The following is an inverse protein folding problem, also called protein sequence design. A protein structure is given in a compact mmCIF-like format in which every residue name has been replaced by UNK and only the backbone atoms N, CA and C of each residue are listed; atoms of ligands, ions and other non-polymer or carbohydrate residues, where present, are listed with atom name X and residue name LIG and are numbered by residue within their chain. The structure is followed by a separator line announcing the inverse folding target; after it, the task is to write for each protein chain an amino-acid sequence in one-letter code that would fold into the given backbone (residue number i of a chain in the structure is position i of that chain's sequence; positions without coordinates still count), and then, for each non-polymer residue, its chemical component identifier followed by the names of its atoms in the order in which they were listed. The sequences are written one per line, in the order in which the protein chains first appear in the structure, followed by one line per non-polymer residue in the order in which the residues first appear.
data_IF_677005205820
#
_entry.id   IF_677005205820
#
_cell.length_a   1.000
_cell.length_b   1.000
_cell.length_c   1.000
_cell.angle_alpha   90.00
_cell.angle_beta   90.00
_cell.angle_gamma   90.00
#
_symmetry.space_group_name_H-M   'P 1'
#
loop_
_entity.id
_entity.type
_entity.pdbx_description
1 polymer ?
#
# COMPACT_ATOMS: atom_id res chain seq x y z
N UNK A 1 -33.53 -6.55 -65.62
CA UNK A 1 -34.03 -6.83 -64.79
C UNK A 1 -33.13 -6.11 -63.43
N UNK A 2 -33.28 -5.06 -63.25
CA UNK A 2 -33.17 -4.94 -61.41
C UNK A 2 -31.18 -5.30 -61.05
N UNK A 3 -30.53 -4.29 -60.42
CA UNK A 3 -30.70 -3.07 -59.44
C UNK A 3 -29.47 -3.29 -58.86
N UNK A 4 -28.50 -1.56 -58.71
CA UNK A 4 -28.42 -1.26 -57.63
C UNK A 4 -27.38 -2.80 -56.48
N UNK A 5 -26.02 -2.08 -55.89
CA UNK A 5 -25.71 -0.90 -55.64
C UNK A 5 -24.35 -0.82 -54.74
N UNK A 6 -23.10 0.82 -54.77
CA UNK A 6 -22.33 0.40 -53.78
C UNK A 6 -20.82 -0.03 -53.90
N UNK A 7 -20.09 0.85 -54.06
CA UNK A 7 -18.61 1.47 -53.91
C UNK A 7 -18.78 1.03 -52.97
N UNK A 8 -17.29 0.49 -52.15
CA UNK A 8 -16.26 0.95 -51.32
C UNK A 8 -14.58 1.20 -51.83
N UNK A 9 -14.57 1.79 -52.93
CA UNK A 9 -13.15 1.75 -53.33
C UNK A 9 -12.15 2.50 -52.32
N UNK A 10 -11.27 1.83 -51.36
CA UNK A 10 -10.46 2.62 -50.24
C UNK A 10 -9.26 1.73 -51.04
N UNK A 11 -8.58 2.49 -51.98
CA UNK A 11 -7.21 2.07 -52.66
C UNK A 11 -6.54 2.19 -51.83
N UNK A 12 -5.63 1.39 -51.47
CA UNK A 12 -4.07 1.77 -51.39
C UNK A 12 -3.32 2.23 -52.33
N UNK A 13 -3.42 3.17 -52.30
CA UNK A 13 -2.20 3.80 -53.39
C UNK A 13 -1.25 4.20 -52.35
N UNK A 14 0.30 4.30 -52.44
CA UNK A 14 1.03 3.48 -53.29
C UNK A 14 2.64 2.81 -52.77
N UNK A 15 2.98 2.28 -52.65
CA UNK A 15 4.31 1.45 -52.58
C UNK A 15 5.21 2.53 -53.71
N UNK A 16 6.18 3.75 -53.54
CA UNK A 16 7.05 4.12 -54.14
C UNK A 16 8.37 5.08 -53.67
N UNK A 17 9.09 4.42 -53.89
CA UNK A 17 10.37 5.17 -52.93
C UNK A 17 11.15 6.64 -53.31
N UNK A 18 10.57 7.24 -52.12
CA UNK A 18 11.06 8.48 -52.00
C UNK A 18 10.42 9.15 -50.50
N UNK A 19 11.67 8.60 -49.81
CA UNK A 19 11.33 9.07 -48.24
C UNK A 19 11.35 10.34 -47.71
N UNK A 20 10.46 11.17 -48.52
CA UNK A 20 10.15 12.77 -47.57
C UNK A 20 9.23 12.90 -46.80
N UNK A 21 8.76 12.65 -45.63
CA UNK A 21 7.53 13.30 -45.21
C UNK A 21 6.96 14.07 -45.40
N UNK A 22 5.44 14.09 -45.78
CA UNK A 22 4.79 15.19 -45.82
C UNK A 22 4.53 16.06 -44.56
N UNK A 23 4.21 17.58 -44.86
CA UNK A 23 4.84 18.64 -44.05
C UNK A 23 3.32 18.61 -43.15
N UNK A 24 2.15 17.85 -43.34
CA UNK A 24 0.94 17.42 -42.58
C UNK A 24 1.69 15.96 -41.56
N UNK A 25 2.46 14.82 -42.35
CA UNK A 25 3.03 13.97 -41.00
C UNK A 25 3.83 15.16 -40.13
N UNK A 26 4.71 15.77 -40.44
CA UNK A 26 5.64 16.52 -39.57
C UNK A 26 4.77 17.36 -38.69
N UNK A 27 3.98 17.54 -38.76
CA UNK A 27 3.36 18.96 -38.10
C UNK A 27 1.99 17.65 -37.27
N UNK A 28 2.00 16.65 -37.82
CA UNK A 28 0.23 15.75 -37.00
C UNK A 28 1.96 14.99 -36.03
N UNK A 29 3.18 14.62 -36.44
CA UNK A 29 3.62 14.04 -35.17
C UNK A 29 4.49 14.68 -34.69
N UNK A 30 4.52 16.28 -34.45
CA UNK A 30 4.63 17.20 -33.40
C UNK A 30 3.75 17.46 -32.46
N UNK A 31 2.65 17.81 -32.84
CA UNK A 31 1.63 18.04 -32.24
C UNK A 31 1.28 16.82 -31.08
N UNK A 32 1.55 15.36 -31.87
CA UNK A 32 1.20 14.09 -31.12
C UNK A 32 2.50 14.04 -30.21
N UNK A 33 3.62 14.49 -30.48
CA UNK A 33 4.43 14.19 -29.41
C UNK A 33 4.18 15.30 -28.49
N UNK A 34 3.60 17.03 -28.53
CA UNK A 34 3.68 17.54 -27.85
C UNK A 34 2.96 17.38 -26.41
N UNK A 35 1.43 16.48 -26.95
CA UNK A 35 0.46 15.95 -26.31
C UNK A 35 0.69 14.59 -25.53
N UNK A 36 1.43 13.60 -26.00
CA UNK A 36 1.61 12.37 -25.78
C UNK A 36 3.08 12.51 -24.57
N UNK A 37 3.86 13.37 -24.61
CA UNK A 37 5.09 13.74 -24.01
C UNK A 37 4.34 13.98 -22.28
N UNK A 38 3.36 14.81 -22.32
CA UNK A 38 2.97 15.23 -20.82
C UNK A 38 1.83 13.67 -20.17
N UNK A 39 1.18 13.54 -21.05
CA UNK A 39 0.17 12.49 -20.57
C UNK A 39 0.82 11.27 -20.45
N UNK A 40 1.65 10.82 -21.13
CA UNK A 40 2.61 9.52 -20.74
C UNK A 40 3.27 9.76 -18.89
N UNK A 41 3.97 11.17 -18.87
CA UNK A 41 4.31 11.45 -17.44
C UNK A 41 3.49 10.97 -16.60
N UNK A 42 2.17 11.37 -16.65
CA UNK A 42 1.20 11.54 -16.01
C UNK A 42 0.63 10.36 -15.42
N UNK A 43 0.68 9.09 -16.82
CA UNK A 43 0.12 7.70 -16.59
C UNK A 43 1.20 6.68 -15.67
N UNK A 44 2.68 7.45 -15.98
CA UNK A 44 3.87 6.95 -15.10
C UNK A 44 3.78 7.30 -13.65
N UNK A 45 3.03 8.51 -13.65
CA UNK A 45 2.81 8.62 -12.03
C UNK A 45 1.81 7.81 -10.94
N UNK A 46 0.53 7.63 -12.03
CA UNK A 46 -0.10 6.43 -11.67
C UNK A 46 -0.29 4.85 -11.15
N UNK A 47 0.81 4.64 -12.79
CA UNK A 47 1.45 3.38 -12.68
C UNK A 47 2.38 2.93 -11.64
N UNK A 48 3.50 3.54 -11.43
CA UNK A 48 4.36 3.76 -10.54
C UNK A 48 4.07 3.40 -9.03
N UNK A 49 3.49 3.47 -8.30
CA UNK A 49 2.95 3.16 -7.08
C UNK A 49 2.75 1.80 -7.66
N UNK A 50 1.88 1.63 -8.47
CA UNK A 50 1.25 -0.02 -8.11
C UNK A 50 2.44 -0.88 -8.95
N UNK A 51 3.64 -0.60 -9.86
CA UNK A 51 4.78 -0.76 -10.05
C UNK A 51 5.31 -1.63 -8.69
N UNK A 52 5.30 -0.31 -8.13
CA UNK A 52 6.24 -0.54 -6.60
C UNK A 52 5.46 -1.69 -5.56
N UNK A 53 4.73 -1.37 -5.40
CA UNK A 53 3.77 -2.34 -4.72
C UNK A 53 3.65 -3.64 -5.16
N UNK A 54 4.01 -3.60 -6.42
CA UNK A 54 3.57 -5.36 -7.14
C UNK A 54 5.12 -5.95 -7.46
N UNK A 55 6.57 -5.10 -7.11
CA UNK A 55 7.82 -5.55 -6.99
C UNK A 55 8.17 -5.96 -5.65
N UNK A 56 7.44 -5.01 -4.15
CA UNK A 56 7.19 -5.47 -3.04
C UNK A 56 6.94 -6.53 -2.63
N UNK A 57 5.27 -7.26 -2.84
CA UNK A 57 5.21 -8.14 -3.35
C UNK A 57 5.95 -9.35 -3.64
N UNK A 58 6.55 -9.09 -4.64
CA UNK A 58 7.29 -9.98 -5.18
C UNK A 58 8.58 -10.53 -4.41
N UNK A 59 8.67 -9.10 -4.12
CA UNK A 59 10.38 -9.16 -3.28
C UNK A 59 10.27 -10.14 -1.91
N UNK A 60 8.53 -9.92 -0.73
CA UNK A 60 8.55 -10.39 0.18
C UNK A 60 8.08 -12.14 -0.58
N UNK A 61 7.37 -12.36 -1.83
CA UNK A 61 6.84 -13.78 -1.71
C UNK A 61 8.24 -14.84 -1.78
N UNK A 62 9.29 -14.14 -2.73
CA UNK A 62 10.29 -14.90 -3.16
C UNK A 62 11.58 -14.86 -1.55
N UNK A 63 11.24 -14.02 -0.78
CA UNK A 63 11.84 -14.31 0.65
C UNK A 63 11.44 -15.62 1.16
N UNK A 64 9.84 -15.12 1.31
CA UNK A 64 9.15 -16.25 2.28
C UNK A 64 9.48 -17.83 1.37
N UNK A 65 9.61 -17.91 0.25
CA UNK A 65 9.91 -19.22 -0.75
C UNK A 65 11.12 -19.61 -0.89
N UNK A 66 12.35 -18.63 -0.27
CA UNK A 66 13.53 -19.22 0.15
C UNK A 66 13.68 -19.36 1.42
N UNK A 67 12.99 -19.06 2.57
CA UNK A 67 13.40 -19.63 3.73
C UNK A 67 12.71 -20.61 4.24
N UNK A 68 11.60 -20.96 3.55
CA UNK A 68 10.80 -22.02 3.52
C UNK A 68 12.03 -23.59 3.27
N UNK A 69 12.28 -22.87 1.96
CA UNK A 69 13.23 -24.42 1.19
C UNK A 69 14.68 -24.64 1.79
N UNK A 70 14.51 -25.27 2.92
CA UNK A 70 15.74 -25.27 3.40
C UNK A 70 16.80 -26.28 2.81
N UNK A 71 17.84 -25.32 2.58
CA UNK A 71 19.08 -25.42 1.24
C UNK A 71 19.45 -26.47 0.89
N UNK A 72 19.03 -27.42 0.43
CA UNK A 72 19.15 -28.79 -0.13
C UNK A 72 19.61 -28.73 -1.77
N UNK A 73 19.21 -28.14 -2.48
CA UNK A 73 19.51 -28.22 -4.20
C UNK A 73 19.31 -26.74 -4.94
N UNK A 74 20.21 -26.09 -4.78
CA UNK A 74 20.21 -24.67 -5.84
C UNK A 74 20.22 -24.80 -7.10
N UNK A 75 19.23 -24.50 -7.91
CA UNK A 75 19.53 -24.26 -9.27
C UNK A 75 19.74 -22.79 -9.64
N UNK A 76 20.43 -22.61 -10.51
CA UNK A 76 21.11 -21.53 -11.10
C UNK A 76 20.03 -20.24 -11.14
N UNK A 77 18.71 -20.86 -11.17
CA UNK A 77 17.59 -19.77 -10.69
C UNK A 77 17.75 -19.02 -9.52
N UNK A 78 17.82 -19.57 -8.57
CA UNK A 78 17.90 -19.63 -7.50
C UNK A 78 18.85 -18.68 -6.62
N UNK A 79 19.92 -18.51 -7.32
CA UNK A 79 20.95 -18.11 -6.98
C UNK A 79 20.76 -16.16 -7.71
N UNK A 80 20.27 -17.02 -8.85
CA UNK A 80 19.83 -14.68 -9.01
C UNK A 80 18.56 -13.99 -8.51
N UNK A 81 17.73 -14.90 -7.85
CA UNK A 81 16.34 -14.44 -6.65
C UNK A 81 17.22 -14.30 -5.31
N UNK A 82 18.54 -14.76 -4.82
CA UNK A 82 19.12 -14.38 -4.32
C UNK A 82 19.88 -13.25 -4.14
N UNK A 83 20.84 -13.04 -5.39
CA UNK A 83 20.85 -11.62 -5.86
C UNK A 83 20.12 -10.37 -6.03
N UNK A 84 18.62 -11.22 -6.33
CA UNK A 84 17.89 -9.52 -6.64
C UNK A 84 17.17 -9.43 -5.35
N UNK A 85 17.11 -10.21 -4.32
CA UNK A 85 16.77 -9.82 -3.02
C UNK A 85 17.93 -9.15 -2.28
N UNK A 86 18.93 -9.47 -2.50
CA UNK A 86 20.12 -8.31 -1.96
C UNK A 86 20.33 -7.33 -2.43
N UNK A 87 19.61 -6.90 -3.81
CA UNK A 87 19.60 -5.86 -4.63
C UNK A 87 19.01 -4.96 -4.24
N UNK A 88 17.62 -5.64 -3.72
CA UNK A 88 16.15 -5.15 -3.64
C UNK A 88 16.43 -3.59 -2.16
N UNK A 89 17.03 -4.26 -1.16
CA UNK A 89 16.72 -3.18 0.06
C UNK A 89 17.73 -2.36 -0.81
N UNK A 90 18.83 -2.24 -1.28
CA UNK A 90 19.94 -0.84 -1.68
C UNK A 90 18.72 -0.11 -2.74
N UNK A 91 18.64 -0.43 -3.78
CA UNK A 91 17.60 0.07 -4.99
C UNK A 91 16.28 0.83 -3.75
N UNK A 92 15.69 0.25 -3.37
CA UNK A 92 14.87 0.89 -2.53
C UNK A 92 15.19 2.14 -1.26
N UNK A 93 16.75 1.89 -1.10
CA UNK A 93 16.80 2.82 -0.08
C UNK A 93 17.52 3.96 -0.96
N UNK A 94 17.97 3.60 -2.30
CA UNK A 94 18.38 4.89 -2.62
C UNK A 94 17.27 5.74 -3.47
N UNK A 95 16.00 5.55 -3.82
CA UNK A 95 14.96 5.82 -4.37
C UNK A 95 14.58 6.59 -3.24
N UNK A 96 14.46 6.11 -1.62
CA UNK A 96 14.15 6.92 -0.73
C UNK A 96 15.53 8.39 -0.51
N UNK A 97 16.47 8.20 -0.29
CA UNK A 97 17.73 9.05 -1.15
C UNK A 97 17.52 10.11 -1.06
N UNK A 98 17.18 9.74 -2.63
CA UNK A 98 16.64 10.66 -3.69
C UNK A 98 15.29 11.59 -3.22
N UNK A 99 14.88 10.99 -2.74
CA UNK A 99 13.58 12.06 -2.58
C UNK A 99 13.93 12.94 -1.11
N UNK A 100 14.46 12.49 0.11
CA UNK A 100 14.83 13.61 1.27
C UNK A 100 15.75 14.34 0.00
N UNK A 101 17.26 13.93 -0.31
CA UNK A 101 17.73 15.38 -1.17
C UNK A 101 17.19 16.33 -1.99
N UNK A 102 16.35 15.74 -2.75
CA UNK A 102 15.53 17.00 -3.60
C UNK A 102 14.58 17.41 -2.25
N UNK A 103 13.99 16.64 -1.29
CA UNK A 103 13.21 17.79 -0.42
C UNK A 103 13.91 18.69 -0.23
N UNK A 104 15.00 18.50 0.48
CA UNK A 104 16.19 19.02 1.41
C UNK A 104 16.43 20.39 0.54
N UNK A 105 16.63 20.12 -0.91
CA UNK A 105 17.25 21.22 -1.71
C UNK A 105 15.73 21.69 -2.20
N UNK A 106 14.69 21.52 -1.77
CA UNK A 106 13.48 22.22 -1.71
C UNK A 106 13.46 23.26 -0.89
N UNK A 107 13.34 22.50 0.30
CA UNK A 107 13.31 23.62 1.51
C UNK A 107 14.51 24.92 1.58
N UNK A 108 15.96 24.54 1.06
CA UNK A 108 16.64 25.62 1.23
C UNK A 108 16.79 26.23 -0.34
N UNK A 109 15.31 26.43 -0.88
CA UNK A 109 15.29 27.19 -2.03
C UNK A 109 16.09 26.81 -3.28
N UNK A 110 16.95 26.16 -3.20
CA UNK A 110 18.12 25.83 -4.43
C UNK A 110 17.30 24.78 -5.52
N UNK A 111 16.31 23.84 -5.35
CA UNK A 111 15.55 23.60 -6.27
C UNK A 111 13.88 23.69 -6.27
N UNK A 112 13.53 23.79 -7.29
CA UNK A 112 12.43 23.99 -7.50
C UNK A 112 11.52 22.76 -7.51
N UNK A 113 11.82 21.66 -7.22
CA UNK A 113 11.06 20.44 -7.36
C UNK A 113 11.53 19.41 -6.28
N UNK A 114 10.01 18.92 -5.61
CA UNK A 114 10.25 18.43 -4.18
C UNK A 114 10.39 16.92 -4.44
N UNK A 115 9.75 16.22 -5.86
CA UNK A 115 9.71 15.09 -5.56
C UNK A 115 10.63 14.46 -7.09
N UNK A 116 11.38 13.43 -7.48
CA UNK A 116 11.88 12.81 -8.41
C UNK A 116 10.95 13.00 -9.33
N UNK A 117 9.67 12.40 -9.18
CA UNK A 117 8.49 11.97 -10.04
C UNK A 117 7.55 13.41 -10.70
N UNK A 118 8.04 14.64 -9.99
CA UNK A 118 7.31 15.83 -10.44
C UNK A 118 8.46 16.30 -11.17
N UNK A 119 9.57 15.96 -11.23
CA UNK A 119 10.80 16.36 -12.07
C UNK A 119 10.55 15.84 -13.60
N UNK A 120 9.98 14.28 -13.63
CA UNK A 120 9.86 13.63 -14.43
C UNK A 120 8.42 14.31 -15.38
N UNK A 121 7.27 14.65 -14.76
CA UNK A 121 6.24 15.24 -15.25
C UNK A 121 6.37 16.32 -15.74
N UNK A 122 7.90 17.05 -15.54
CA UNK A 122 8.16 18.65 -15.80
C UNK A 122 6.84 19.75 -15.00
N UNK A 123 6.12 19.68 -14.07
CA UNK A 123 5.32 20.05 -13.27
C UNK A 123 5.99 20.99 -12.39
N UNK A 124 6.03 22.20 -12.09
CA UNK A 124 6.62 23.06 -11.08
C UNK A 124 5.59 23.09 -10.28
N UNK A 125 5.99 23.32 -8.69
CA UNK A 125 5.04 23.67 -7.67
C UNK A 125 5.69 24.83 -7.34
N UNK A 126 4.85 25.72 -7.55
CA UNK A 126 5.23 27.29 -6.88
C UNK A 126 4.88 27.92 -5.31
N UNK A 127 5.53 28.75 -4.92
CA UNK A 127 4.99 29.39 -3.94
C UNK A 127 4.03 30.23 -4.28
N UNK A 128 2.76 30.07 -3.52
CA UNK A 128 1.83 31.09 -3.99
C UNK A 128 2.13 32.07 -3.26
N UNK A 129 2.19 33.03 -4.20
CA UNK A 129 2.71 34.26 -3.75
C UNK A 129 1.37 35.20 -3.19
N UNK A 130 1.78 36.05 -2.04
CA UNK A 130 0.32 37.06 -1.51
C UNK A 130 -0.35 37.70 -2.57
N UNK A 131 0.20 38.20 -3.61
CA UNK A 131 -0.82 38.54 -4.42
C UNK A 131 -1.73 37.68 -5.50
N UNK A 132 -1.33 36.29 -5.39
CA UNK A 132 -2.08 35.49 -5.94
C UNK A 132 -3.47 34.56 -4.71
N UNK A 133 -2.50 34.91 -3.62
CA UNK A 133 -3.47 34.93 -2.45
C UNK A 133 -4.76 35.81 -2.51
N UNK A 134 -4.52 37.30 -2.46
CA UNK A 134 -5.16 38.29 -2.41
C UNK A 134 -6.48 38.42 -3.98
N UNK A 135 -6.00 37.29 -5.10
CA UNK A 135 -6.87 37.41 -6.01
C UNK A 135 -8.17 36.05 -6.20
N UNK A 136 -7.81 35.16 -5.50
CA UNK A 136 -8.24 33.77 -4.81
C UNK A 136 -9.41 34.68 -3.67
N UNK A 137 -8.57 35.47 -3.04
CA UNK A 137 -10.06 36.12 -2.00
C UNK A 137 -10.81 37.01 -1.98
N UNK A 138 -10.62 37.67 -3.57
CA UNK A 138 -11.75 38.68 -3.94
C UNK A 138 -13.33 38.31 -3.85
N UNK A 139 -14.02 38.16 -2.74
CA UNK A 139 -14.92 38.22 -2.78
C UNK A 139 -16.10 38.86 -3.92
N UNK A 140 -16.41 38.54 -4.47
CA UNK A 140 -17.23 39.25 -5.37
C UNK A 140 -18.34 40.22 -4.84
N UNK A 141 -18.06 41.68 -5.07
CA UNK A 141 -18.99 42.65 -4.03
C UNK A 141 -20.44 42.56 -3.87
N UNK A 142 -21.32 41.82 -4.23
CA UNK A 142 -22.69 41.21 -3.99
C UNK A 142 -22.66 40.89 -3.05
N UNK A 143 -21.88 39.83 -2.74
CA UNK A 143 -22.19 39.28 -1.33
C UNK A 143 -21.35 40.37 0.14
N UNK A 144 -21.25 41.18 -0.40
CA UNK A 144 -20.97 42.41 1.03
C UNK A 144 -22.01 42.94 1.21
N UNK A 145 -23.29 42.59 1.98
CA UNK A 145 -24.29 43.34 2.49
C UNK A 145 -24.66 42.83 4.06
N UNK A 146 -24.12 43.92 4.84
CA UNK A 146 -24.72 44.01 5.56
C UNK A 146 -26.12 44.11 6.68
N UNK A 147 -26.28 42.72 7.31
CA UNK A 147 -27.11 42.47 7.77
C UNK A 147 -27.21 41.35 8.79
N UNK A 148 -27.84 40.99 10.04
CA UNK A 148 -27.43 39.98 10.60
C UNK A 148 -27.98 38.80 10.07
N UNK A 149 -28.84 38.73 9.38
CA UNK A 149 -29.44 37.29 8.29
C UNK A 149 -27.87 37.39 7.57
N UNK A 150 -27.18 38.23 7.28
CA UNK A 150 -26.06 37.86 6.35
C UNK A 150 -24.88 36.47 7.25
N UNK A 151 -24.80 37.56 8.59
CA UNK A 151 -23.61 37.29 9.50
C UNK A 151 -23.84 35.07 9.99
N UNK A 152 -25.31 35.21 9.96
CA UNK A 152 -25.95 34.05 10.22
C UNK A 152 -25.55 33.24 8.92
N UNK A 153 -25.78 33.70 7.60
CA UNK A 153 -25.48 33.13 6.71
C UNK A 153 -24.05 32.47 6.48
N UNK A 154 -23.14 33.24 6.71
CA UNK A 154 -21.90 33.47 6.79
C UNK A 154 -21.41 32.16 7.74
N UNK A 155 -21.97 31.76 8.84
CA UNK A 155 -21.52 30.67 10.06
C UNK A 155 -22.21 29.70 8.72
N UNK A 156 -23.20 29.44 8.21
CA UNK A 156 -24.17 28.23 7.72
C UNK A 156 -22.81 27.99 6.46
N UNK A 157 -22.20 28.81 5.77
CA UNK A 157 -21.48 28.94 4.55
C UNK A 157 -19.60 28.45 4.82
N UNK A 158 -19.94 28.93 6.29
CA UNK A 158 -18.59 28.84 6.78
C UNK A 158 -18.06 26.77 7.61
N UNK A 159 -19.73 26.48 8.21
CA UNK A 159 -19.67 25.32 8.72
C UNK A 159 -18.83 23.88 8.10
N UNK A 160 -19.63 24.24 6.33
CA UNK A 160 -18.37 23.12 5.62
C UNK A 160 -17.03 23.48 5.63
N UNK A 161 -16.35 24.26 6.00
CA UNK A 161 -15.24 24.22 5.62
C UNK A 161 -14.43 23.95 7.20
N UNK A 162 -15.17 24.14 8.02
CA UNK A 162 -14.82 23.49 9.65
C UNK A 162 -15.06 22.50 9.79
N UNK A 163 -16.37 21.46 9.05
CA UNK A 163 -17.04 20.20 9.28
C UNK A 163 -15.45 19.58 8.29
N UNK A 164 -15.70 19.93 7.18
CA UNK A 164 -14.27 19.05 6.54
C UNK A 164 -13.03 19.53 7.25
N UNK A 165 -12.26 20.52 8.03
CA UNK A 165 -11.41 19.92 8.50
C UNK A 165 -11.40 18.96 10.20
N UNK A 166 -12.33 19.39 10.26
CA UNK A 166 -12.69 18.17 11.86
C UNK A 166 -12.80 16.60 10.97
N UNK A 167 -13.50 16.30 10.23
CA UNK A 167 -13.42 15.29 9.43
C UNK A 167 -11.80 14.77 8.85
N UNK A 168 -11.25 15.54 8.40
CA UNK A 168 -10.09 15.35 7.81
C UNK A 168 -8.81 14.84 9.29
N UNK A 169 -8.99 15.51 10.64
CA UNK A 169 -8.22 15.21 11.76
C UNK A 169 -8.84 13.77 12.51
N UNK A 170 -10.64 13.51 12.13
CA UNK A 170 -10.62 12.57 12.74
C UNK A 170 -10.32 11.30 11.49
N UNK A 171 -10.07 11.60 10.53
CA UNK A 171 -9.32 10.37 9.51
C UNK A 171 -7.79 9.95 9.77
N UNK A 172 -7.21 11.49 10.09
CA UNK A 172 -5.84 10.98 10.27
C UNK A 172 -5.64 10.43 11.52
N UNK A 173 -6.98 10.63 12.62
CA UNK A 173 -6.78 9.65 14.08
C UNK A 173 -7.41 8.73 13.87
N UNK A 174 -8.02 8.51 12.49
CA UNK A 174 -8.28 6.99 12.84
C UNK A 174 -7.14 6.11 11.97
N UNK A 175 -6.58 6.65 11.07
CA UNK A 175 -5.60 6.12 10.13
C UNK A 175 -4.33 6.26 11.01
N UNK A 176 -4.08 6.91 12.14
CA UNK A 176 -2.85 6.72 13.27
C UNK A 176 -3.39 5.49 13.92
N UNK A 177 -4.45 5.87 14.49
CA UNK A 177 -5.13 3.81 15.68
C UNK A 177 -4.67 2.67 14.27
N UNK A 178 -5.15 2.55 13.41
CA UNK A 178 -5.21 1.52 12.29
C UNK A 178 -3.63 1.39 12.20
N UNK A 179 -2.90 2.16 11.85
CA UNK A 179 -1.59 2.36 12.02
C UNK A 179 -0.98 1.78 13.36
N UNK A 180 -1.14 1.95 14.52
CA UNK A 180 -0.51 1.74 15.79
C UNK A 180 -0.94 0.65 16.00
N UNK A 181 -2.62 -0.38 15.62
CA UNK A 181 -2.59 -1.44 15.73
C UNK A 181 -2.33 -3.05 15.07
N UNK A 182 -1.98 -2.07 13.58
CA UNK A 182 -1.16 -3.25 12.76
C UNK A 182 0.14 -2.96 12.28
N UNK A 183 0.87 -1.92 12.70
CA UNK A 183 2.32 -1.68 12.25
C UNK A 183 3.35 -3.08 13.47
N UNK A 184 4.29 -3.22 13.05
CA UNK A 184 5.34 -3.81 14.28
C UNK A 184 5.74 -2.67 15.27
N UNK A 185 5.82 -1.17 14.90
CA UNK A 185 6.02 -0.72 15.79
C UNK A 185 5.00 -0.14 16.84
N UNK A 186 4.11 -0.66 16.32
CA UNK A 186 2.65 -0.20 17.39
C UNK A 186 2.94 -1.34 18.03
N UNK A 187 2.94 -2.37 17.70
CA UNK A 187 2.77 -3.82 18.20
C UNK A 187 4.01 -3.74 19.99
N UNK A 188 5.16 -3.17 19.10
CA UNK A 188 6.50 -3.34 19.94
C UNK A 188 6.29 -2.31 21.21
N UNK A 189 5.15 -1.33 21.01
CA UNK A 189 5.13 -0.06 21.65
C UNK A 189 3.90 -1.04 22.97
N UNK A 190 3.23 -1.32 22.48
CA UNK A 190 1.88 -1.90 22.78
C UNK A 190 2.19 -3.06 23.58
N UNK A 191 2.76 -3.68 23.28
CA UNK A 191 3.97 -5.17 23.67
C UNK A 191 4.74 -5.17 24.88
N UNK A 192 5.64 -3.75 24.43
CA UNK A 192 6.06 -3.20 25.93
C UNK A 192 5.73 -2.99 27.06
N UNK A 193 4.56 -2.68 27.14
CA UNK A 193 3.41 -2.24 28.64
C UNK A 193 2.99 -3.79 28.59
N UNK A 194 3.25 -4.89 27.75
CA UNK A 194 2.84 -5.92 28.09
C UNK A 194 4.24 -6.40 28.96
N UNK A 195 4.28 -6.36 30.12
CA UNK A 195 5.27 -7.16 30.67
C UNK A 195 5.00 -8.69 31.76
N UNK A 196 4.26 -9.21 30.90
CA UNK A 196 3.52 -10.59 31.26
C UNK A 196 3.99 -11.80 29.72
N UNK A 197 4.93 -11.39 29.85
CA UNK A 197 5.90 -12.70 29.31
C UNK A 197 4.93 -14.30 30.09
N UNK A 198 4.02 -15.15 29.28
CA UNK A 198 3.15 -15.95 29.80
C UNK A 198 4.56 -17.03 30.57
N UNK A 199 4.58 -17.70 32.07
CA UNK A 199 5.56 -18.04 32.27
C UNK A 199 6.09 -19.09 31.17
N UNK A 200 7.39 -19.65 31.44
CA UNK A 200 7.74 -20.79 30.37
C UNK A 200 6.53 -21.92 30.73
N UNK A 201 6.34 -22.51 29.62
CA UNK A 201 5.05 -23.53 30.32
C UNK A 201 6.33 -24.68 31.40
N UNK A 202 5.96 -25.20 32.44
CA UNK A 202 6.20 -25.01 33.71
C UNK A 202 6.72 -27.27 33.31
N UNK A 203 6.40 -27.63 32.07
CA UNK A 203 6.78 -29.19 31.71
C UNK A 203 7.58 -28.91 30.20
N UNK A 204 8.38 -30.17 30.59
CA UNK A 204 8.94 -31.08 29.22
C UNK A 204 8.04 -31.25 28.23
N UNK A 205 8.59 -30.24 27.04
CA UNK A 205 7.67 -30.84 25.66
C UNK A 205 7.86 -32.28 25.72
N UNK A 206 6.83 -33.09 25.69
CA UNK A 206 6.82 -34.60 25.10
C UNK A 206 7.05 -34.33 23.57
N UNK A 207 7.66 -35.71 23.23
CA UNK A 207 8.33 -35.56 21.80
C UNK A 207 7.16 -36.22 21.34
N UNK A 208 7.00 -35.65 19.25
CA UNK A 208 6.14 -35.66 18.70
C UNK A 208 5.74 -37.77 18.59
N UNK A 209 7.01 -38.28 18.61
CA UNK A 209 6.69 -39.71 19.13
C UNK A 209 5.72 -40.02 20.18
N UNK A 210 5.81 -39.73 21.17
CA UNK A 210 4.84 -39.62 22.64
C UNK A 210 3.67 -39.01 22.44
N UNK A 211 3.40 -38.43 21.34
CA UNK A 211 2.11 -37.56 21.21
C UNK A 211 1.26 -38.57 19.67
N UNK A 212 2.03 -39.50 19.38
CA UNK A 212 1.44 -40.12 17.86
C UNK A 212 1.33 -41.53 18.95
N UNK A 213 1.57 -42.08 19.86
CA UNK A 213 1.20 -43.18 20.60
C UNK A 213 -0.49 -43.29 21.20
N UNK A 214 -0.75 -41.61 21.23
CA UNK A 214 -2.01 -41.70 22.28
C UNK A 214 -3.19 -41.56 21.26
N UNK A 215 -3.98 -42.70 21.60
CA UNK A 215 -5.14 -43.02 20.93
C UNK A 215 -5.85 -41.89 20.68
N UNK A 216 -6.17 -41.28 19.26
CA UNK A 216 -6.37 -39.62 18.23
C UNK A 216 -7.89 -39.70 18.79
N UNK A 217 -9.05 -40.57 19.17
CA UNK A 217 -10.14 -40.38 19.60
C UNK A 217 -10.61 -40.46 21.08
N UNK A 218 -9.50 -40.96 22.06
CA UNK A 218 -9.76 -41.04 22.98
C UNK A 218 -9.48 -39.72 24.29
N UNK A 219 -10.12 -39.61 25.37
CA UNK A 219 -9.64 -38.68 26.20
C UNK A 219 -8.53 -39.13 27.32
N UNK A 220 -7.00 -38.65 27.33
CA UNK A 220 -6.02 -39.17 27.94
C UNK A 220 -6.57 -38.72 29.36
N UNK A 221 -7.60 -38.54 30.13
CA UNK A 221 -7.98 -38.26 31.40
C UNK A 221 -9.15 -39.54 31.96
N UNK A 222 -10.00 -39.66 31.02
CA UNK A 222 -11.07 -40.40 30.85
C UNK A 222 -11.14 -42.07 30.43
N UNK A 223 -10.01 -42.00 29.33
CA UNK A 223 -9.65 -42.90 28.18
C UNK A 223 -10.97 -43.56 27.89
N UNK A 224 -12.11 -42.51 27.80
CA UNK A 224 -13.44 -42.44 26.88
C UNK A 224 -13.10 -42.14 25.59
N UNK A 225 -13.91 -42.18 24.55
CA UNK A 225 -14.46 -40.97 23.71
C UNK A 225 -14.97 -39.64 23.84
N UNK A 226 -13.63 -39.25 23.14
CA UNK A 226 -14.08 -37.33 24.29
C UNK A 226 -15.66 -37.16 23.59
N UNK A 227 -15.89 -35.99 24.68
CA UNK A 227 -17.47 -35.41 24.09
C UNK A 227 -17.10 -33.94 24.67
N UNK A 228 -17.47 -33.20 23.82
CA UNK A 228 -16.98 -31.77 24.11
C UNK A 228 -15.69 -31.68 23.83
N UNK A 229 -15.02 -31.54 22.86
CA UNK A 229 -13.50 -31.42 22.77
C UNK A 229 -12.77 -30.29 22.85
N UNK A 230 -11.43 -30.13 23.57
CA UNK A 230 -11.34 -29.04 24.16
C UNK A 230 -9.92 -29.06 23.96
N UNK A 231 -8.86 -27.89 24.05
CA UNK A 231 -7.50 -28.17 23.70
C UNK A 231 -7.25 -26.83 24.88
N UNK A 232 -6.33 -27.11 25.83
CA UNK A 232 -5.02 -26.75 26.12
C UNK A 232 -4.25 -25.79 25.41
N UNK A 233 -3.86 -24.73 25.91
CA UNK A 233 -3.20 -23.87 24.92
C UNK A 233 -1.82 -23.82 25.21
N UNK A 234 -1.57 -25.01 26.72
CA UNK A 234 -0.37 -24.76 27.14
C UNK A 234 0.62 -26.39 26.71
N UNK A 235 -0.09 -27.12 26.73
CA UNK A 235 0.48 -28.33 26.27
C UNK A 235 -0.34 -28.88 24.75
N UNK A 236 -1.14 -28.32 23.92
CA UNK A 236 -1.35 -28.78 22.51
C UNK A 236 -2.47 -29.80 22.88
N UNK A 237 -2.89 -30.69 23.97
CA UNK A 237 -3.40 -32.00 24.14
C UNK A 237 -4.48 -31.74 24.09
N UNK A 238 -6.10 -32.49 23.76
CA UNK A 238 -7.29 -32.75 23.51
C UNK A 238 -7.93 -33.14 24.41
N UNK A 239 -8.71 -32.74 24.97
CA UNK A 239 -9.51 -33.19 26.28
C UNK A 239 -11.31 -33.34 26.71
N UNK A 240 -11.69 -34.09 27.00
CA UNK A 240 -13.24 -33.73 27.40
C UNK A 240 -13.43 -32.57 27.97
N UNK A 241 -13.96 -31.50 28.05
CA UNK A 241 -14.41 -30.12 29.01
C UNK A 241 -14.48 -30.58 30.08
N UNK A 242 -15.42 -31.22 30.32
CA UNK A 242 -15.81 -31.41 32.26
C UNK A 242 -14.24 -32.23 32.45
N UNK A 243 -13.41 -33.12 32.18
CA UNK A 243 -12.48 -33.81 32.64
C UNK A 243 -11.82 -32.80 32.75
N UNK A 244 -11.22 -31.68 31.81
CA UNK A 244 -9.99 -31.02 31.92
C UNK A 244 -10.18 -30.17 33.06
N UNK A 245 -11.71 -29.47 33.35
CA UNK A 245 -12.01 -28.41 33.71
C UNK A 245 -11.61 -28.69 35.30
N UNK A 246 -12.48 -29.66 35.79
CA UNK A 246 -12.27 -30.37 36.87
C UNK A 246 -10.70 -30.38 37.10
N UNK A 247 -9.42 -31.45 36.51
CA UNK A 247 -8.45 -31.65 36.81
C UNK A 247 -7.98 -29.88 37.01
N UNK A 248 -7.59 -28.68 36.12
CA UNK A 248 -6.89 -27.58 36.11
C UNK A 248 -7.44 -27.34 37.18
N UNK A 249 -9.39 -27.14 37.70
CA UNK A 249 -9.61 -26.33 39.02
C UNK A 249 -8.82 -27.54 40.50
N UNK A 250 -8.90 -28.41 40.13
CA UNK A 250 -8.27 -29.30 41.25
C UNK A 250 -6.51 -29.19 41.38
N UNK A 251 -5.72 -28.62 40.56
CA UNK A 251 -4.14 -28.98 40.36
C UNK A 251 -3.35 -27.43 40.61
N UNK A 252 -4.55 -26.88 39.59
CA UNK A 252 -4.07 -24.91 39.63
C UNK A 252 -3.97 -24.18 41.35
N UNK A 253 -3.33 -24.50 42.07
CA UNK A 253 -3.51 -23.42 43.31
C UNK A 253 -2.47 -22.62 42.87
#
# INVERSE_FOLDING_TARGET
MSTSVHNAHLHSIGAAPDDQPTIFDIYSQENLASSIKPALKHIMKVLWPYVHDKLDSFADRWKELLDYRQWTHCSPKDKLKKIFLAIWPWFKSFMVLIKILLNLGYLTSRTTIHSPFLWLAGVRLEKLTAADIESFESIPIHLRQSGILNRFWRFILGLPGVLSRLFAYSLFFFQFIDYLYNSDMGNTILKKNALWTPPPAPHKLLSEAEVLSLDTYKCPLCLKRRVNDTVLSVSGYVFCFNCIDTHVKRYNA
#
